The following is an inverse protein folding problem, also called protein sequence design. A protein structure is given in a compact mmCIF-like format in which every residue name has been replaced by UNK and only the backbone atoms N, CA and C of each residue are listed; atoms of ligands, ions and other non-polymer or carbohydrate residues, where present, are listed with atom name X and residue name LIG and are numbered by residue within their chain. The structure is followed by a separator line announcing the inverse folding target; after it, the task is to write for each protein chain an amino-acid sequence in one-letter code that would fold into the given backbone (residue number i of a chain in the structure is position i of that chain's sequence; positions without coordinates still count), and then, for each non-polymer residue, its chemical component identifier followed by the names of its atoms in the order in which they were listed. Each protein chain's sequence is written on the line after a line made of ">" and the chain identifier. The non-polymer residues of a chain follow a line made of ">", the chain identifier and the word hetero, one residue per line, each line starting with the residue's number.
data_IF_848085654592
#
_entry.id   IF_848085654592
#
_cell.length_a   1.000
_cell.length_b   1.000
_cell.length_c   1.000
_cell.angle_alpha   90.00
_cell.angle_beta   90.00
_cell.angle_gamma   90.00
#
_symmetry.space_group_name_H-M   'P 1'
#
loop_
_entity.id
_entity.type
_entity.pdbx_description
1 polymer ?
#
# COMPACT_ATOMS: atom_id res chain seq x y z
N UNK A 1 -30.70 -10.95 -9.34
CA UNK A 1 -30.43 -9.13 -8.96
C UNK A 1 -30.36 -9.29 -7.87
N UNK A 2 -30.28 -9.95 -6.83
CA UNK A 2 -29.65 -9.93 -5.19
C UNK A 2 -27.94 -9.84 -5.49
N UNK A 3 -27.18 -10.57 -5.91
CA UNK A 3 -26.00 -10.74 -5.58
C UNK A 3 -25.64 -9.15 -6.26
N UNK A 4 -26.29 -8.89 -7.27
CA UNK A 4 -25.45 -7.30 -7.61
C UNK A 4 -25.65 -6.31 -6.60
N UNK A 5 -26.83 -5.96 -6.06
CA UNK A 5 -27.03 -5.07 -4.80
C UNK A 5 -26.37 -5.10 -3.97
N UNK A 6 -25.61 -6.36 -3.23
CA UNK A 6 -25.57 -6.75 -2.24
C UNK A 6 -23.93 -6.36 -2.52
N UNK A 7 -23.22 -6.95 -3.19
CA UNK A 7 -22.19 -6.39 -3.77
C UNK A 7 -21.62 -5.15 -4.16
N UNK A 8 -22.95 -4.20 -4.98
CA UNK A 8 -22.38 -2.54 -4.73
C UNK A 8 -22.45 -2.03 -3.39
N UNK A 9 -23.14 -2.41 -2.55
CA UNK A 9 -23.24 -1.72 -1.11
C UNK A 9 -21.95 -2.50 -0.20
N UNK A 10 -20.95 -3.68 -0.62
CA UNK A 10 -20.42 -4.17 0.05
C UNK A 10 -18.73 -3.39 -0.70
N UNK A 11 -18.94 -2.99 -2.12
CA UNK A 11 -17.93 -2.32 -3.13
C UNK A 11 -18.44 -0.78 -2.31
N UNK A 12 -19.41 -0.19 -1.92
CA UNK A 12 -19.53 0.95 -1.76
C UNK A 12 -18.68 1.35 -0.51
N UNK A 13 -19.05 0.41 0.99
CA UNK A 13 -17.88 0.45 2.03
C UNK A 13 -16.50 0.19 1.78
N UNK A 14 -16.12 -0.69 0.94
CA UNK A 14 -14.77 -0.26 1.08
C UNK A 14 -14.29 1.32 0.03
N UNK A 15 -15.38 1.40 -0.78
CA UNK A 15 -14.65 2.86 -1.37
C UNK A 15 -14.55 3.83 -0.79
N UNK A 16 -15.14 4.30 -0.06
CA UNK A 16 -14.76 5.66 0.94
C UNK A 16 -16.06 6.22 2.18
N UNK A 17 -15.19 6.37 3.57
CA UNK A 17 -15.40 7.62 3.90
C UNK A 17 -14.14 8.14 4.63
N UNK A 18 -13.44 8.65 3.47
CA UNK A 18 -12.12 9.49 4.05
C UNK A 18 -13.30 11.29 5.22
N UNK A 19 -13.19 10.93 6.10
CA UNK A 19 -13.43 11.73 7.77
C UNK A 19 -13.73 11.33 8.57
N UNK A 20 -13.59 11.65 9.89
CA UNK A 20 -13.50 11.08 10.87
C UNK A 20 -14.75 10.10 11.81
N UNK A 21 -15.80 10.28 10.92
CA UNK A 21 -16.98 9.71 10.66
C UNK A 21 -16.75 8.34 9.97
N UNK A 22 -16.06 8.42 8.88
CA UNK A 22 -15.96 7.08 8.40
C UNK A 22 -14.51 6.18 9.48
N UNK A 23 -13.67 6.77 10.32
CA UNK A 23 -13.14 6.04 11.28
C UNK A 23 -13.60 5.38 11.67
N UNK A 24 -15.00 6.08 12.58
CA UNK A 24 -15.37 5.30 13.71
C UNK A 24 -16.36 4.23 13.25
N UNK A 25 -17.24 4.34 12.00
CA UNK A 25 -17.63 3.68 11.35
C UNK A 25 -16.32 2.41 10.96
N UNK A 26 -15.50 1.87 10.32
CA UNK A 26 -14.95 0.84 10.00
C UNK A 26 -14.25 0.63 11.35
N UNK A 27 -13.48 1.13 12.30
CA UNK A 27 -13.34 0.57 13.61
C UNK A 27 -14.16 -0.25 14.11
N UNK A 28 -15.69 0.52 14.14
CA UNK A 28 -16.88 -0.38 14.60
C UNK A 28 -17.22 -2.11 13.88
N UNK A 29 -16.76 -1.93 12.57
CA UNK A 29 -16.89 -2.69 11.29
C UNK A 29 -15.73 -3.79 12.07
N UNK A 30 -14.53 -3.49 12.24
CA UNK A 30 -13.40 -4.07 12.80
C UNK A 30 -13.68 -4.65 14.20
N UNK A 31 -14.26 -4.44 14.99
CA UNK A 31 -14.55 -4.91 16.33
C UNK A 31 -15.37 -5.93 15.91
N UNK A 32 -16.49 -5.71 14.74
CA UNK A 32 -17.59 -6.81 14.39
C UNK A 32 -17.10 -8.09 14.10
N UNK A 33 -16.15 -7.78 12.90
CA UNK A 33 -15.68 -8.90 11.88
C UNK A 33 -14.78 -9.41 13.20
N UNK A 34 -14.09 -8.49 13.85
CA UNK A 34 -12.89 -9.34 14.68
C UNK A 34 -13.72 -10.28 15.73
N UNK A 35 -14.32 -10.01 16.28
CA UNK A 35 -15.28 -10.61 17.40
C UNK A 35 -15.92 -11.42 16.55
N UNK A 36 -16.59 -11.36 15.50
CA UNK A 36 -17.15 -12.73 14.79
C UNK A 36 -16.32 -13.47 14.02
N UNK A 37 -14.98 -13.61 13.67
CA UNK A 37 -13.79 -14.48 13.70
C UNK A 37 -13.10 -15.21 14.99
N UNK A 38 -12.86 -13.98 15.97
CA UNK A 38 -12.11 -14.79 16.82
C UNK A 38 -13.64 -16.32 17.47
N UNK A 39 -15.07 -15.52 17.28
CA UNK A 39 -15.78 -16.69 17.55
C UNK A 39 -15.88 -18.02 16.70
N UNK A 40 -15.31 -18.12 15.63
CA UNK A 40 -14.74 -18.92 14.89
C UNK A 40 -13.27 -19.72 14.87
N UNK A 41 -12.59 -19.11 15.34
CA UNK A 41 -11.48 -19.70 16.27
C UNK A 41 -11.18 -20.15 17.58
N UNK A 42 -12.06 -19.70 17.99
CA UNK A 42 -12.32 -20.14 19.75
C UNK A 42 -11.85 -21.84 19.60
N UNK A 43 -10.61 -22.08 20.52
CA UNK A 43 -10.65 -23.68 20.83
C UNK A 43 -11.47 -24.44 21.56
N UNK A 44 -11.97 -25.75 21.61
CA UNK A 44 -13.15 -26.14 22.20
C UNK A 44 -13.36 -25.91 23.93
N UNK A 45 -12.49 -25.71 24.30
CA UNK A 45 -12.56 -25.28 25.94
C UNK A 45 -13.18 -24.13 25.76
N UNK A 46 -12.67 -23.52 25.33
CA UNK A 46 -13.39 -21.72 25.35
C UNK A 46 -15.00 -21.72 24.86
N UNK A 47 -15.24 -22.56 23.58
CA UNK A 47 -16.72 -22.56 23.37
C UNK A 47 -17.64 -23.52 24.63
N UNK A 48 -17.04 -24.82 24.96
CA UNK A 48 -17.58 -25.11 26.61
C UNK A 48 -17.70 -24.45 27.42
N UNK A 49 -16.88 -23.32 27.86
CA UNK A 49 -17.02 -22.31 28.67
C UNK A 49 -18.25 -21.65 28.62
N UNK A 50 -18.05 -20.86 27.94
CA UNK A 50 -19.78 -19.91 26.82
C UNK A 50 -20.61 -20.64 26.98
N UNK A 51 -21.12 -22.04 26.37
CA UNK A 51 -22.04 -22.59 26.66
C UNK A 51 -22.19 -23.08 27.80
N UNK A 52 -21.46 -23.38 29.18
CA UNK A 52 -21.52 -23.30 30.43
C UNK A 52 -22.22 -22.03 30.90
N UNK A 53 -21.55 -21.21 30.53
CA UNK A 53 -21.96 -19.56 31.38
C UNK A 53 -23.74 -19.20 30.53
N UNK A 54 -23.75 -19.79 29.18
CA UNK A 54 -25.30 -19.45 28.68
C UNK A 54 -26.32 -20.57 29.57
N UNK A 55 -25.74 -21.54 29.78
CA UNK A 55 -26.60 -22.26 30.56
C UNK A 55 -26.73 -21.92 32.02
N UNK A 56 -26.84 -20.88 32.81
CA UNK A 56 -26.78 -19.92 34.01
C UNK A 56 -27.89 -19.12 33.62
N UNK A 57 -27.84 -18.43 32.52
CA UNK A 57 -28.89 -17.69 32.30
C UNK A 57 -30.46 -18.53 31.34
N UNK A 58 -31.65 -18.77 31.96
CA UNK A 58 -32.42 -19.65 31.59
C UNK A 58 -33.06 -18.29 30.51
N UNK A 59 -32.46 -18.69 28.90
CA UNK A 59 -32.94 -17.89 27.63
C UNK A 59 -32.58 -18.95 26.77
N UNK A 60 -33.65 -19.91 26.88
CA UNK A 60 -33.43 -21.04 25.19
C UNK A 60 -33.68 -20.82 24.27
N UNK A 61 -32.87 -19.98 23.49
CA UNK A 61 -33.59 -19.72 22.05
C UNK A 61 -32.82 -20.69 21.31
N UNK A 62 -33.70 -21.62 21.35
CA UNK A 62 -34.04 -22.57 20.07
C UNK A 62 -33.54 -22.37 18.52
N UNK A 63 -32.12 -21.76 18.99
CA UNK A 63 -31.96 -21.34 17.38
C UNK A 63 -31.62 -22.76 16.73
N UNK A 64 -32.42 -23.13 15.89
CA UNK A 64 -31.86 -24.53 14.96
C UNK A 64 -30.89 -24.27 14.01
N UNK A 65 -29.35 -23.80 14.19
CA UNK A 65 -28.58 -23.59 13.34
C UNK A 65 -27.96 -25.57 13.01
N UNK A 66 -28.33 -25.33 11.93
CA UNK A 66 -28.11 -26.83 11.41
C UNK A 66 -26.60 -26.41 10.85
N UNK A 67 -25.32 -27.09 11.37
CA UNK A 67 -23.56 -26.21 11.25
C UNK A 67 -23.47 -27.33 10.06
N UNK A 68 -23.79 -26.54 9.20
CA UNK A 68 -24.03 -27.27 7.95
C UNK A 68 -22.30 -26.34 7.23
N UNK A 69 -21.29 -27.21 8.10
CA UNK A 69 -20.08 -26.69 7.39
C UNK A 69 -20.51 -27.21 5.80
N UNK A 70 -20.06 -25.98 5.38
CA UNK A 70 -20.33 -25.62 3.29
C UNK A 70 -18.89 -25.91 3.42
N UNK A 71 -18.21 -27.10 3.14
CA UNK A 71 -16.88 -27.40 1.78
C UNK A 71 -17.38 -26.66 1.08
N UNK A 72 -16.62 -25.60 0.30
CA UNK A 72 -16.75 -25.11 -1.17
C UNK A 72 -15.78 -26.09 -1.69
N UNK A 73 -16.79 -27.03 -2.71
CA UNK A 73 -16.29 -27.57 -3.50
C UNK A 73 -16.38 -27.09 -5.22
N UNK A 74 -17.05 -26.37 -5.00
CA UNK A 74 -16.74 -25.64 -6.89
C UNK A 74 -15.39 -24.49 -6.77
N UNK A 75 -14.49 -25.00 -7.77
CA UNK A 75 -12.71 -23.99 -7.65
C UNK A 75 -13.52 -22.79 -7.73
N UNK A 76 -14.03 -22.33 -8.84
CA UNK A 76 -14.76 -20.79 -9.36
C UNK A 76 -14.89 -20.25 -7.76
N UNK A 77 -15.96 -21.22 -7.12
CA UNK A 77 -16.37 -20.06 -5.34
C UNK A 77 -14.75 -20.46 -4.51
N UNK A 78 -13.95 -21.49 -4.47
CA UNK A 78 -13.18 -21.65 -3.53
C UNK A 78 -11.95 -20.52 -3.97
N UNK A 79 -12.02 -20.08 -5.41
CA UNK A 79 -10.60 -18.94 -5.16
C UNK A 79 -11.58 -17.49 -4.86
N UNK A 80 -12.99 -16.94 -5.01
CA UNK A 80 -13.31 -16.37 -4.62
C UNK A 80 -13.46 -15.96 -3.09
N UNK A 81 -13.51 -17.30 -2.33
CA UNK A 81 -13.64 -17.38 -0.71
C UNK A 81 -12.28 -16.85 -0.26
N UNK A 82 -11.16 -17.62 -1.20
CA UNK A 82 -9.92 -17.18 -0.40
C UNK A 82 -9.50 -15.72 -0.89
N UNK A 83 -10.11 -15.68 -2.08
CA UNK A 83 -9.61 -13.51 -2.24
C UNK A 83 -10.70 -13.07 -1.56
N UNK A 84 -11.58 -13.27 -0.76
CA UNK A 84 -12.19 -12.47 0.23
C UNK A 84 -11.65 -12.80 1.72
N UNK A 85 -11.19 -14.52 2.17
CA UNK A 85 -10.40 -14.21 3.33
C UNK A 85 -8.96 -13.43 3.06
N UNK A 86 -8.57 -13.51 1.74
CA UNK A 86 -7.11 -12.79 2.00
C UNK A 86 -7.72 -11.11 1.86
N UNK A 87 -8.36 -10.53 1.34
CA UNK A 87 -8.60 -9.11 1.01
C UNK A 87 -9.20 -8.63 2.82
N UNK A 88 -9.70 -9.58 3.35
CA UNK A 88 -10.41 -9.29 4.80
C UNK A 88 -9.48 -9.76 5.62
N UNK A 89 -8.60 -10.06 5.53
CA UNK A 89 -6.84 -10.88 6.65
C UNK A 89 -6.15 -9.38 6.54
N UNK A 90 -5.91 -9.13 5.15
CA UNK A 90 -5.22 -8.04 4.74
C UNK A 90 -5.68 -6.33 5.53
N UNK A 91 -7.43 -6.39 5.53
CA UNK A 91 -7.72 -4.81 6.37
C UNK A 91 -7.90 -4.87 7.52
N UNK A 92 -8.30 -6.19 8.34
CA UNK A 92 -7.91 -6.85 9.77
C UNK A 92 -6.75 -6.36 10.22
N UNK A 93 -5.18 -7.00 9.25
CA UNK A 93 -3.72 -6.73 9.39
C UNK A 93 -3.34 -4.32 9.72
N UNK A 94 -4.46 -4.33 9.06
CA UNK A 94 -4.31 -2.52 8.72
C UNK A 94 -5.12 -2.09 9.89
N UNK A 95 -6.10 -2.54 10.18
CA UNK A 95 -6.89 -1.87 11.16
C UNK A 95 -5.98 -2.05 12.64
N UNK A 96 -5.68 -3.46 12.95
CA UNK A 96 -4.68 -3.79 13.45
C UNK A 96 -3.74 -2.66 13.84
N UNK A 97 -2.84 -2.70 12.98
CA UNK A 97 -1.64 -1.60 13.31
C UNK A 97 -2.28 -0.73 13.20
N UNK A 98 -3.30 -0.11 12.78
CA UNK A 98 -3.51 1.18 13.42
C UNK A 98 -3.94 1.93 14.63
N UNK A 99 -4.65 0.47 15.29
CA UNK A 99 -5.12 0.03 16.57
C UNK A 99 -3.82 0.42 17.56
N UNK A 100 -3.16 -0.21 17.13
CA UNK A 100 -1.28 -0.59 17.67
C UNK A 100 -0.93 1.17 17.74
N UNK A 101 -0.85 1.56 16.32
CA UNK A 101 -0.15 2.88 16.54
C UNK A 101 -0.70 3.73 17.48
N UNK A 102 -2.46 4.00 17.42
CA UNK A 102 -3.06 4.76 18.75
C UNK A 102 -2.77 4.83 19.94
N UNK A 103 -2.73 3.28 20.11
CA UNK A 103 -2.34 3.07 21.75
C UNK A 103 -0.95 3.08 21.94
N UNK A 104 0.24 3.25 21.13
CA UNK A 104 1.87 3.46 20.81
C UNK A 104 1.95 4.94 21.61
N UNK A 105 0.73 6.01 20.48
CA UNK A 105 1.01 7.53 21.05
C UNK A 105 0.22 7.85 22.32
N UNK A 106 -0.63 6.88 22.61
CA UNK A 106 -1.71 7.23 24.19
C UNK A 106 -0.37 6.94 25.33
N UNK A 107 0.42 5.85 24.72
CA UNK A 107 1.41 5.34 25.95
C UNK A 107 2.48 6.13 25.69
N UNK A 108 3.04 6.85 24.86
CA UNK A 108 4.14 7.40 24.78
C UNK A 108 4.11 8.86 25.44
N UNK A 109 2.63 9.23 25.16
CA UNK A 109 2.55 10.16 25.71
C UNK A 109 2.17 10.25 27.08
N UNK A 110 2.18 9.43 27.92
CA UNK A 110 1.37 8.83 29.10
C UNK A 110 2.99 8.81 30.23
N UNK A 111 3.91 8.21 29.08
CA UNK A 111 4.99 7.82 30.01
C UNK A 111 6.37 9.30 29.16
N UNK A 112 5.91 10.08 28.70
CA UNK A 112 6.57 10.94 28.10
C UNK A 112 7.86 10.15 27.52
N UNK A 113 7.60 9.66 26.48
CA UNK A 113 8.84 8.96 25.54
C UNK A 113 8.30 9.07 24.61
N UNK A 114 7.45 10.20 23.83
CA UNK A 114 7.18 10.68 22.64
C UNK A 114 8.34 11.10 22.09
N UNK A 115 8.31 11.90 20.47
CA UNK A 115 9.84 12.17 19.93
C UNK A 115 8.34 13.31 19.17
N UNK A 116 9.18 14.19 18.50
CA UNK A 116 9.16 15.03 18.42
C UNK A 116 9.16 14.97 16.78
N UNK A 117 7.69 15.20 15.60
CA UNK A 117 8.26 15.09 14.18
C UNK A 117 8.64 16.30 13.75
N UNK A 118 9.89 16.37 13.00
CA UNK A 118 10.72 17.67 12.60
C UNK A 118 9.38 18.46 11.73
N UNK A 119 8.22 18.12 11.10
CA UNK A 119 7.26 18.03 10.07
C UNK A 119 5.70 19.12 11.03
N UNK A 120 5.15 18.22 11.73
CA UNK A 120 3.94 18.41 12.41
C UNK A 120 4.14 19.06 13.74
N UNK A 121 5.32 18.90 14.18
CA UNK A 121 5.58 18.91 15.61
C UNK A 121 4.56 17.99 16.04
N UNK A 122 4.06 16.96 16.18
CA UNK A 122 3.15 16.09 17.08
C UNK A 122 4.06 14.84 17.63
N UNK A 123 4.19 15.14 18.85
CA UNK A 123 4.63 13.94 19.34
C UNK A 123 4.27 12.12 19.40
N UNK A 124 4.90 11.68 18.85
CA UNK A 124 4.68 10.49 18.49
C UNK A 124 6.01 9.13 18.91
N UNK A 125 5.02 7.73 19.03
CA UNK A 125 5.91 6.94 19.73
C UNK A 125 6.71 6.84 19.05
N UNK A 126 8.43 6.22 19.36
CA UNK A 126 9.62 5.99 18.32
C UNK A 126 9.69 4.82 17.24
N UNK A 127 8.52 3.96 17.59
CA UNK A 127 8.40 2.87 16.69
C UNK A 127 7.40 3.28 15.86
N UNK A 128 7.04 4.46 15.60
CA UNK A 128 6.23 5.35 14.40
C UNK A 128 6.88 6.36 13.60
N UNK A 129 7.95 6.54 14.46
CA UNK A 129 8.99 8.04 13.21
C UNK A 129 10.18 6.97 12.85
N UNK A 130 10.55 7.68 11.54
CA UNK A 130 11.54 7.32 10.52
C UNK A 130 12.36 8.19 10.43
N UNK A 131 13.92 8.19 10.64
CA UNK A 131 14.99 9.00 10.46
C UNK A 131 15.49 9.31 8.33
N UNK A 132 16.07 10.41 8.62
CA UNK A 132 17.06 10.06 7.05
C UNK A 132 17.93 9.46 7.51
N UNK A 133 19.05 9.10 6.42
CA UNK A 133 19.84 8.38 6.88
C UNK A 133 21.33 9.05 7.65
N UNK A 134 21.36 10.20 6.99
CA UNK A 134 22.72 10.78 7.18
C UNK A 134 22.60 12.19 8.31
N UNK A 135 21.98 12.38 8.97
CA UNK A 135 21.55 13.68 9.15
C UNK A 135 20.59 13.83 10.59
N UNK A 136 20.19 12.27 10.63
CA UNK A 136 19.32 12.12 11.62
C UNK A 136 17.88 12.55 11.58
N UNK A 137 17.64 13.43 10.97
CA UNK A 137 16.01 13.94 11.09
C UNK A 137 14.85 13.00 11.34
N UNK A 138 14.06 13.48 12.22
CA UNK A 138 13.28 12.38 12.90
C UNK A 138 11.85 12.97 12.17
N UNK A 139 11.00 12.04 11.36
CA UNK A 139 9.56 12.55 10.81
C UNK A 139 8.62 10.99 11.15
N UNK A 140 6.84 11.08 11.60
CA UNK A 140 6.16 10.56 11.39
C UNK A 140 6.08 9.49 10.32
N UNK A 141 5.31 8.46 10.27
CA UNK A 141 5.39 7.86 9.00
C UNK A 141 4.07 8.22 8.37
N UNK A 142 3.27 9.10 9.03
CA UNK A 142 2.23 9.64 8.18
C UNK A 142 2.54 10.81 7.14
N UNK A 143 4.21 11.98 8.09
CA UNK A 143 4.49 12.67 7.08
C UNK A 143 5.18 12.04 5.84
N UNK A 144 5.92 11.46 6.21
CA UNK A 144 6.70 10.99 5.12
C UNK A 144 6.15 9.80 4.54
N UNK A 145 4.90 9.60 4.88
CA UNK A 145 3.58 8.97 3.31
C UNK A 145 3.14 9.47 2.89
N UNK A 146 2.73 11.31 3.29
CA UNK A 146 2.15 12.23 2.40
C UNK A 146 3.26 12.90 1.46
N UNK A 147 4.35 13.32 1.97
CA UNK A 147 5.47 13.32 1.56
C UNK A 147 5.73 12.80 0.18
N UNK A 148 6.28 11.70 0.60
CA UNK A 148 6.04 10.85 -0.93
C UNK A 148 4.81 10.65 -2.02
N UNK A 149 3.76 10.54 -0.80
CA UNK A 149 2.52 10.05 -2.20
C UNK A 149 2.73 11.92 -3.28
N UNK A 150 3.00 13.23 -2.08
CA UNK A 150 2.89 13.98 -3.02
C UNK A 150 4.18 14.08 -4.52
N UNK A 151 5.27 13.72 -4.39
CA UNK A 151 6.25 13.58 -4.99
C UNK A 151 5.84 12.43 -6.27
N UNK A 152 5.39 11.40 -5.77
CA UNK A 152 5.53 11.01 -6.37
C UNK A 152 4.28 10.44 -7.57
N UNK A 153 3.22 10.58 -6.96
CA UNK A 153 1.48 10.75 -7.81
C UNK A 153 1.22 12.31 -8.51
N UNK A 154 1.53 13.22 -7.24
CA UNK A 154 1.25 15.07 -7.97
C UNK A 154 2.34 15.50 -8.93
N UNK A 155 4.05 14.97 -8.41
CA UNK A 155 5.08 15.37 -9.43
C UNK A 155 5.39 14.64 -10.38
N UNK A 156 5.44 13.13 -10.29
CA UNK A 156 5.60 12.50 -10.70
C UNK A 156 7.51 12.52 -10.90
N UNK A 157 8.29 12.30 -9.66
CA UNK A 157 9.70 12.46 -9.67
C UNK A 157 9.85 12.13 -7.86
N UNK A 158 11.43 12.08 -7.75
CA UNK A 158 11.45 11.87 -6.31
C UNK A 158 12.23 13.04 -5.63
N UNK A 159 11.88 14.53 -6.37
CA UNK A 159 12.45 15.44 -6.02
C UNK A 159 13.18 15.63 -6.57
N UNK A 160 14.09 17.34 -6.40
CA UNK A 160 15.18 17.43 -7.35
C UNK A 160 16.23 17.69 -6.33
N UNK A 161 17.38 17.06 -6.86
CA UNK A 161 18.52 16.97 -6.10
C UNK A 161 19.14 18.55 -5.76
N UNK A 162 19.66 18.99 -4.54
CA UNK A 162 19.69 20.19 -4.20
C UNK A 162 20.94 20.28 -4.70
N UNK A 163 22.14 19.85 -4.84
CA UNK A 163 23.59 20.05 -5.29
C UNK A 163 23.32 19.89 -6.93
N UNK A 164 23.14 19.01 -7.49
CA UNK A 164 22.95 19.16 -8.80
C UNK A 164 21.80 19.84 -9.88
N UNK A 165 20.83 20.42 -8.83
CA UNK A 165 19.46 20.61 -9.43
C UNK A 165 18.63 20.07 -10.72
N UNK A 166 19.46 18.56 -10.45
CA UNK A 166 18.66 17.83 -11.08
C UNK A 166 17.81 16.57 -10.96
N UNK A 167 16.95 15.77 -11.31
CA UNK A 167 15.94 15.11 -10.63
C UNK A 167 16.45 14.12 -9.63
N UNK A 168 16.14 14.02 -8.56
CA UNK A 168 16.87 13.03 -7.60
C UNK A 168 16.32 11.64 -7.47
N UNK A 169 17.46 10.67 -7.81
CA UNK A 169 16.93 9.03 -7.72
C UNK A 169 16.43 8.47 -6.87
N UNK A 170 16.39 9.46 -5.59
CA UNK A 170 15.87 9.11 -4.45
C UNK A 170 14.23 10.17 -3.28
N UNK A 171 14.04 9.93 -3.00
CA UNK A 171 13.64 10.76 -1.96
C UNK A 171 14.26 11.56 -1.38
N UNK A 172 14.51 12.56 -1.13
CA UNK A 172 15.60 13.43 -0.37
C UNK A 172 14.40 14.29 1.15
N UNK A 173 15.54 14.36 2.04
CA UNK A 173 15.05 14.71 3.34
C UNK A 173 14.45 16.25 2.81
N UNK A 174 12.67 16.37 3.64
CA UNK A 174 12.14 17.52 3.88
C UNK A 174 11.94 18.83 5.17
N UNK A 175 13.23 18.43 5.56
CA UNK A 175 13.90 19.15 6.84
C UNK A 175 13.71 20.54 6.32
N UNK A 176 13.45 21.85 6.54
CA UNK A 176 14.01 22.61 6.60
C UNK A 176 15.30 23.35 6.43
N UNK A 177 16.16 22.84 6.86
CA UNK A 177 17.44 23.33 6.73
C UNK A 177 18.05 22.90 5.39
N UNK A 178 17.58 22.08 4.93
CA UNK A 178 18.29 22.02 3.53
C UNK A 178 19.08 20.38 3.26
N UNK A 179 19.12 19.74 3.77
CA UNK A 179 19.42 19.04 4.36
C UNK A 179 19.43 17.81 2.91
N UNK A 180 20.50 17.09 2.17
CA UNK A 180 20.63 16.58 1.46
C UNK A 180 20.66 14.84 1.51
N UNK A 181 20.31 14.65 2.37
CA UNK A 181 20.49 13.06 2.59
C UNK A 181 19.06 12.62 2.28
N UNK A 182 19.27 11.03 1.59
CA UNK A 182 17.59 10.05 1.29
C UNK A 182 17.15 9.97 2.76
N UNK A 183 15.78 8.68 2.17
CA UNK A 183 15.80 7.92 3.25
C UNK A 183 15.80 6.26 3.07
N UNK A 184 16.09 5.77 4.03
CA UNK A 184 16.15 4.32 3.98
C UNK A 184 15.45 3.25 3.51
N UNK A 185 15.66 2.28 2.75
CA UNK A 185 14.38 1.44 2.54
C UNK A 185 13.81 0.73 3.43
N UNK A 186 14.58 0.32 4.35
CA UNK A 186 13.09 0.14 5.78
C UNK A 186 12.58 1.47 6.08
N UNK A 187 12.87 2.80 6.24
CA UNK A 187 12.18 3.63 6.47
C UNK A 187 10.44 3.99 5.93
N UNK A 188 11.16 3.36 4.59
CA UNK A 188 10.37 3.45 3.18
C UNK A 188 9.43 2.88 3.35
N UNK A 189 9.48 1.61 3.48
CA UNK A 189 8.70 -0.02 3.83
C UNK A 189 7.43 0.02 4.70
N UNK A 190 8.55 0.84 6.16
CA UNK A 190 7.24 1.26 7.14
C UNK A 190 6.51 2.33 6.85
N UNK A 191 6.56 3.47 6.13
CA UNK A 191 5.61 4.51 5.91
C UNK A 191 4.95 4.62 5.20
N UNK A 192 5.46 3.96 3.74
CA UNK A 192 4.79 3.58 2.62
C UNK A 192 3.95 2.62 2.41
N UNK A 193 2.45 2.38 1.79
CA UNK A 193 1.73 1.21 1.55
C UNK A 193 1.98 0.81 0.28
N UNK A 194 1.62 -0.51 -0.02
CA UNK A 194 2.78 -1.19 -1.00
C UNK A 194 2.19 -0.52 -2.06
N UNK A 195 0.87 0.11 -2.57
CA UNK A 195 0.86 0.82 -4.15
C UNK A 195 1.66 1.98 -3.95
N UNK A 196 2.02 2.81 -3.26
CA UNK A 196 2.57 3.87 -3.04
C UNK A 196 4.74 3.31 -3.29
N UNK A 197 4.91 2.22 -2.51
CA UNK A 197 6.22 1.85 -2.58
C UNK A 197 6.46 1.34 -4.20
N UNK A 198 5.43 0.31 -4.87
CA UNK A 198 5.37 -0.28 -6.08
C UNK A 198 5.81 0.98 -7.16
N UNK A 199 5.21 2.43 -7.20
CA UNK A 199 5.19 3.39 -7.80
C UNK A 199 6.54 3.89 -7.51
N UNK A 200 7.05 3.87 -6.32
CA UNK A 200 8.31 4.71 -5.75
C UNK A 200 9.42 3.92 -6.36
N UNK A 201 9.78 2.49 -6.74
CA UNK A 201 10.17 1.55 -7.46
C UNK A 201 10.63 1.82 -8.60
N UNK A 202 9.11 1.86 -9.23
CA UNK A 202 8.76 2.32 -10.80
C UNK A 202 9.55 4.03 -11.15
N UNK A 203 9.41 4.87 -10.60
CA UNK A 203 9.60 5.89 -10.81
C UNK A 203 11.34 6.16 -10.82
N UNK A 204 11.57 5.38 -9.39
CA UNK A 204 13.48 5.53 -9.15
C UNK A 204 13.96 4.65 -10.55
N UNK A 205 13.16 3.56 -10.58
CA UNK A 205 13.80 2.73 -12.23
C UNK A 205 14.07 3.84 -13.02
N UNK A 206 12.83 4.43 -13.86
CA UNK A 206 13.32 5.46 -14.60
C UNK A 206 13.72 6.54 -14.50
N UNK A 207 13.85 7.36 -13.52
CA UNK A 207 15.14 8.31 -13.02
C UNK A 207 16.37 7.76 -13.10
N UNK A 208 16.41 6.20 -12.64
CA UNK A 208 17.50 6.02 -12.71
C UNK A 208 18.35 5.29 -14.20
N UNK A 209 17.26 5.28 -14.81
CA UNK A 209 17.87 5.14 -16.78
C UNK A 209 17.79 6.60 -17.65
N UNK A 210 17.03 7.33 -16.78
CA UNK A 210 17.56 8.65 -17.89
C UNK A 210 19.24 9.31 -16.97
N UNK A 211 19.11 9.25 -15.59
CA UNK A 211 20.37 9.71 -15.26
C UNK A 211 21.76 8.77 -15.62
N UNK A 212 21.81 7.92 -16.05
CA UNK A 212 22.62 6.84 -16.84
C UNK A 212 23.05 7.13 -17.79
N UNK A 213 22.33 8.20 -18.69
CA UNK A 213 22.94 9.27 -20.06
C UNK A 213 22.65 7.50 -20.97
N UNK A 214 21.47 6.73 -20.75
CA UNK A 214 21.27 5.74 -22.19
C UNK A 214 20.45 6.75 -22.69
N UNK A 215 21.10 7.61 -23.79
CA UNK A 215 19.53 8.45 -24.63
C UNK A 215 19.30 7.40 -25.91
N UNK A 216 20.35 6.22 -25.97
CA UNK A 216 19.69 5.35 -26.83
C UNK A 216 18.64 4.23 -26.45
N UNK A 217 17.71 4.47 -25.56
CA UNK A 217 16.99 3.74 -25.32
C UNK A 217 15.86 3.99 -25.51
N UNK A 218 15.36 3.22 -26.61
CA UNK A 218 13.84 3.14 -27.05
C UNK A 218 12.84 1.87 -26.19
N UNK A 219 11.54 3.15 -26.35
CA UNK A 219 10.68 2.00 -25.72
C UNK A 219 9.84 1.39 -26.65
N UNK A 220 9.64 -0.02 -26.43
CA UNK A 220 8.33 -0.48 -28.02
C UNK A 220 7.00 0.43 -26.79
N UNK A 221 6.59 0.88 -27.87
CA UNK A 221 5.03 1.09 -28.13
C UNK A 221 3.83 0.51 -27.97
N UNK A 222 4.18 -1.12 -28.02
CA UNK A 222 2.83 -1.96 -27.70
C UNK A 222 2.97 -2.28 -26.26
N UNK A 223 3.79 -2.69 -25.61
CA UNK A 223 4.41 -4.02 -24.48
C UNK A 223 5.04 -2.92 -23.53
N UNK A 224 5.76 -1.56 -24.17
CA UNK A 224 6.51 -1.01 -23.03
C UNK A 224 8.12 -1.31 -22.32
N UNK A 225 8.66 -2.25 -23.44
CA UNK A 225 9.51 -3.21 -23.45
C UNK A 225 11.15 -2.39 -23.82
N UNK A 226 11.92 -1.87 -23.39
CA UNK A 226 12.96 -0.48 -23.17
C UNK A 226 14.23 -1.65 -23.94
N UNK A 227 14.48 -1.29 -24.63
CA UNK A 227 16.42 -1.63 -24.77
C UNK A 227 17.00 -0.30 -25.22
N UNK A 228 18.46 -0.33 -25.56
CA UNK A 228 19.00 0.62 -26.37
C UNK A 228 19.63 0.15 -27.18
N UNK A 229 19.23 1.01 -28.61
CA UNK A 229 19.47 1.34 -29.67
C UNK A 229 20.70 1.79 -30.47
N UNK A 230 21.64 1.31 -31.32
CA UNK A 230 22.66 2.10 -32.03
C UNK A 230 21.91 3.12 -32.85
N UNK A 231 22.58 4.74 -32.33
CA UNK A 231 22.35 5.71 -32.97
C UNK A 231 21.52 5.33 -34.68
N UNK A 232 22.33 4.59 -34.92
CA UNK A 232 22.28 4.63 -36.41
C UNK A 232 20.74 3.35 -36.98
N UNK A 233 20.21 3.13 -36.00
CA UNK A 233 19.05 2.42 -36.52
C UNK A 233 17.86 3.26 -35.90
N UNK A 234 17.29 3.25 -36.89
CA UNK A 234 15.53 4.10 -37.00
C UNK A 234 14.60 3.25 -36.66
N UNK A 235 14.72 1.66 -36.68
CA UNK A 235 13.38 1.71 -36.40
C UNK A 235 13.84 0.56 -35.44
N UNK A 236 12.79 -0.17 -34.28
CA UNK A 236 12.82 -0.79 -33.19
C UNK A 236 12.07 -2.05 -33.54
N UNK A 237 12.56 -3.21 -33.54
CA UNK A 237 12.03 -4.18 -33.76
C UNK A 237 11.91 -4.61 -32.15
N UNK A 238 10.88 -5.42 -31.09
CA UNK A 238 10.32 -5.72 -30.64
C UNK A 238 10.83 -6.96 -30.21
N UNK A 239 12.38 -7.19 -29.11
CA UNK A 239 12.71 -8.92 -29.20
C UNK A 239 11.45 -9.76 -28.17
N UNK A 240 10.02 -9.03 -27.72
CA UNK A 240 9.21 -10.28 -26.71
C UNK A 240 8.66 -10.95 -28.29
N UNK A 241 8.63 -12.17 -27.90
CA UNK A 241 7.86 -13.02 -28.36
C UNK A 241 6.45 -12.93 -28.99
N UNK A 242 5.49 -12.50 -28.20
CA UNK A 242 4.26 -12.60 -27.84
C UNK A 242 4.03 -10.74 -28.91
N UNK A 243 5.40 -9.88 -28.31
CA UNK A 243 5.13 -8.44 -29.42
C UNK A 243 5.65 -8.19 -30.69
N UNK A 244 6.55 -8.49 -31.09
CA UNK A 244 7.30 -8.16 -32.45
C UNK A 244 6.87 -7.27 -32.91
N UNK A 245 6.53 -6.30 -32.48
CA UNK A 245 6.15 -5.02 -32.82
C UNK A 245 7.21 -4.15 -33.79
N UNK A 246 7.18 -3.84 -34.83
CA UNK A 246 8.27 -3.11 -35.28
C UNK A 246 7.71 -1.82 -35.36
N UNK A 247 8.71 -0.66 -35.00
CA UNK A 247 8.05 1.15 -34.28
C UNK A 247 9.10 1.73 -34.78
N UNK A 248 9.16 3.01 -35.56
CA UNK A 248 9.97 3.97 -35.17
C UNK A 248 10.66 4.34 -34.17
N UNK A 249 11.50 4.52 -34.24
CA UNK A 249 12.66 5.46 -32.99
C UNK A 249 11.92 6.70 -32.67
N UNK A 250 11.92 7.59 -33.65
CA UNK A 250 11.51 8.75 -33.30
C UNK A 250 9.95 9.51 -32.84
N UNK A 251 8.98 8.61 -33.45
CA UNK A 251 7.61 9.43 -33.80
C UNK A 251 6.57 7.78 -32.49
N UNK A 252 7.55 6.68 -32.46
CA UNK A 252 6.56 5.20 -31.85
C UNK A 252 5.89 4.52 -33.06
N UNK A 253 5.64 5.22 -34.19
CA UNK A 253 4.13 4.76 -35.04
C UNK A 253 5.39 3.26 -35.95
N UNK A 254 4.71 2.63 -36.90
CA UNK A 254 4.83 1.65 -37.53
C UNK A 254 5.94 2.05 -37.91
N UNK A 255 7.07 1.06 -38.30
CA UNK A 255 7.93 1.00 -39.00
C UNK A 255 8.01 1.69 -40.45
N UNK A 256 8.49 3.19 -40.86
CA UNK A 256 8.68 3.99 -41.63
C UNK A 256 10.28 4.47 -42.15
N UNK A 257 10.45 4.82 -43.38
CA UNK A 257 11.79 5.36 -43.62
C UNK A 257 11.62 6.79 -43.39
N UNK A 258 12.70 7.92 -43.03
CA UNK A 258 11.67 9.19 -42.86
C UNK A 258 12.18 9.91 -44.24
N UNK A 259 11.01 10.81 -44.23
CA UNK A 259 10.80 11.73 -45.27
C UNK A 259 12.15 12.58 -44.80
#
# INVERSE_FOLDING_TARGET
>A
MHYAVAHDKILRAVKGTTSQAGEELEDTQYQRVSNSFARRQMSQQQIEELEQLANTSNVVLKTHRRNYQSFVTDAILAEEVNFVETKLSTWMASMEKRANRAQNKKNAQATHTGMECCCCFDEVAVEDMVSCRDEGHLFCVDCLKSFAETQIFGMGNLGIDKETKKRSLELKCFHSDGCASGFGRSGLEKALPKRSLEKYDEVQFILSVEVAGLDDIVSCPNCGYQAALQPSQRVFKCPVIDCLYESCRECGEAAHIPL
#
